data_IF_088820085391
#
_entry.id   IF_088820085391
#
_cell.length_a   1.000
_cell.length_b   1.000
_cell.length_c   1.000
_cell.angle_alpha   90.00
_cell.angle_beta   90.00
_cell.angle_gamma   90.00
#
_symmetry.space_group_name_H-M   'P 1'
#
loop_
_entity.id
_entity.type
_entity.pdbx_description
1 polymer ?
#
# COMPACT_ATOMS: atom_id res chain seq x y z
N UNK A 1 7.31 -34.94 2.08
CA UNK A 1 8.02 -34.32 2.62
C UNK A 1 7.10 -33.95 4.13
N UNK A 2 7.65 -34.45 5.09
CA UNK A 2 7.35 -34.41 6.36
C UNK A 2 7.00 -33.24 6.83
N UNK A 3 5.58 -32.53 7.17
CA UNK A 3 5.52 -30.89 7.78
C UNK A 3 5.84 -31.53 9.40
N UNK A 4 6.92 -31.01 10.14
CA UNK A 4 7.40 -31.47 11.37
C UNK A 4 6.62 -30.17 11.73
N UNK A 5 5.49 -30.47 12.54
CA UNK A 5 4.69 -29.64 13.42
C UNK A 5 5.14 -28.88 14.83
N UNK A 6 6.60 -29.37 15.37
CA UNK A 6 6.56 -29.22 16.51
C UNK A 6 7.65 -28.57 16.59
N UNK A 7 7.70 -27.10 15.68
CA UNK A 7 8.67 -25.85 16.68
C UNK A 7 7.31 -24.47 16.93
N UNK A 8 7.30 -25.16 18.49
CA UNK A 8 6.83 -24.19 19.30
C UNK A 8 7.26 -22.78 19.05
N UNK A 9 7.19 -21.90 18.44
CA UNK A 9 7.47 -20.12 18.11
C UNK A 9 6.86 -19.73 19.40
N UNK A 10 8.20 -18.92 20.10
CA UNK A 10 8.02 -18.37 21.83
C UNK A 10 6.77 -17.96 21.74
N UNK A 11 5.97 -17.82 22.62
CA UNK A 11 4.67 -16.90 23.47
C UNK A 11 5.39 -15.47 23.38
N UNK A 12 4.57 -14.87 21.84
CA UNK A 12 4.70 -13.72 21.95
C UNK A 12 3.15 -13.16 22.29
N UNK A 13 2.83 -12.52 22.90
CA UNK A 13 1.32 -11.53 23.01
C UNK A 13 1.04 -12.10 21.75
N UNK A 14 -0.07 -12.80 21.70
CA UNK A 14 -0.73 -12.56 20.34
C UNK A 14 -1.78 -11.40 20.13
N UNK A 15 -1.44 -10.44 19.49
CA UNK A 15 -2.45 -9.44 19.19
C UNK A 15 -3.68 -9.77 18.18
N UNK A 16 -4.45 -9.79 18.58
CA UNK A 16 -5.80 -10.34 17.49
C UNK A 16 -6.17 -8.79 16.65
N UNK A 17 -6.26 -9.33 15.25
CA UNK A 17 -6.11 -8.37 14.66
C UNK A 17 -7.52 -7.20 15.00
N UNK A 18 -8.61 -8.04 15.84
CA UNK A 18 -9.83 -6.93 16.52
C UNK A 18 -9.37 -6.40 17.94
N UNK A 19 -8.18 -6.71 18.45
CA UNK A 19 -8.05 -6.07 19.21
C UNK A 19 -6.95 -4.70 19.07
N UNK A 20 -5.86 -4.64 17.93
CA UNK A 20 -5.73 -3.69 17.04
C UNK A 20 -6.59 -2.97 16.28
N UNK A 21 -7.74 -3.02 15.66
CA UNK A 21 -8.38 -1.95 15.03
C UNK A 21 -9.09 -1.39 16.21
N UNK A 22 -9.72 -1.82 17.26
CA UNK A 22 -10.00 -1.43 18.58
C UNK A 22 -9.49 -0.39 19.63
N UNK A 23 -8.25 -0.55 19.11
CA UNK A 23 -7.04 0.24 19.84
C UNK A 23 -7.22 1.53 19.07
N UNK A 24 -6.88 1.10 17.39
CA UNK A 24 -6.89 2.38 16.30
C UNK A 24 -7.92 3.54 16.34
N UNK A 25 -9.70 2.73 16.31
CA UNK A 25 -10.42 3.60 16.56
C UNK A 25 -10.44 3.98 18.05
N UNK A 26 -10.29 3.43 18.98
CA UNK A 26 -10.00 4.59 19.88
C UNK A 26 -9.12 5.73 20.29
N UNK A 27 -8.23 5.01 19.81
CA UNK A 27 -6.98 6.46 19.40
C UNK A 27 -7.81 7.75 18.31
N UNK A 28 -8.36 7.12 17.59
CA UNK A 28 -9.01 8.15 16.51
C UNK A 28 -10.03 9.14 17.13
N UNK A 29 -11.29 8.08 17.53
CA UNK A 29 -11.90 9.19 18.17
C UNK A 29 -11.48 9.93 19.41
N UNK A 30 -10.44 9.56 19.87
CA UNK A 30 -9.77 10.47 20.86
C UNK A 30 -9.14 12.00 20.58
N UNK A 31 -8.46 11.38 19.69
CA UNK A 31 -7.90 12.31 18.27
C UNK A 31 -8.77 12.96 17.66
N UNK A 32 -10.22 12.89 17.17
CA UNK A 32 -11.44 13.63 16.75
C UNK A 32 -11.90 14.67 17.93
N UNK A 33 -11.82 13.97 18.95
CA UNK A 33 -12.53 15.05 20.00
C UNK A 33 -11.19 16.05 20.44
N UNK A 34 -10.29 15.66 20.72
CA UNK A 34 -9.01 16.78 20.54
C UNK A 34 -9.08 17.60 19.58
N UNK A 35 -8.81 17.24 18.34
CA UNK A 35 -9.09 18.02 17.63
C UNK A 35 -10.38 19.30 17.88
N UNK A 36 -11.82 18.53 17.96
CA UNK A 36 -12.79 19.70 17.84
C UNK A 36 -12.82 20.18 18.89
N UNK A 37 -12.74 19.75 20.12
CA UNK A 37 -12.08 20.90 21.27
C UNK A 37 -10.83 21.94 20.88
N UNK A 38 -9.81 21.96 20.08
CA UNK A 38 -9.27 23.13 19.58
C UNK A 38 -9.86 23.68 18.63
N UNK A 39 -10.76 23.16 17.54
CA UNK A 39 -11.53 23.75 16.67
C UNK A 39 -12.26 24.90 17.13
N UNK A 40 -13.11 24.60 18.55
CA UNK A 40 -13.97 25.84 18.87
C UNK A 40 -13.73 26.91 18.70
N UNK A 41 -12.94 27.39 18.91
CA UNK A 41 -12.35 29.18 18.29
C UNK A 41 -12.19 29.05 17.05
N UNK A 42 -11.74 28.25 16.59
CA UNK A 42 -11.78 28.88 14.89
C UNK A 42 -13.26 28.51 13.62
N UNK A 43 -13.85 27.57 14.45
CA UNK A 43 -15.53 27.94 14.20
C UNK A 43 -15.95 28.87 14.77
N UNK A 44 -15.80 29.67 15.79
CA UNK A 44 -16.65 30.80 16.38
C UNK A 44 -16.07 31.88 15.62
N UNK A 45 -14.71 32.15 15.30
CA UNK A 45 -14.02 33.40 14.17
C UNK A 45 -14.57 33.42 12.99
N UNK A 46 -14.36 31.59 12.41
CA UNK A 46 -15.05 31.96 10.79
C UNK A 46 -16.54 31.94 10.79
N UNK A 47 -17.33 31.74 11.94
CA UNK A 47 -18.96 32.03 12.23
C UNK A 47 -19.05 33.07 11.80
N UNK A 48 -18.21 34.13 12.09
CA UNK A 48 -18.75 35.61 11.93
C UNK A 48 -18.77 36.16 10.44
N UNK A 49 -18.01 35.47 9.68
CA UNK A 49 -17.25 36.02 8.49
C UNK A 49 -18.68 35.06 7.26
N UNK A 50 -18.83 33.67 7.49
CA UNK A 50 -19.69 33.18 6.33
C UNK A 50 -20.97 32.17 6.83
N UNK A 51 -21.13 32.62 8.56
CA UNK A 51 -21.95 32.09 9.01
C UNK A 51 -21.53 30.62 9.74
N UNK A 52 -22.19 30.38 10.87
CA UNK A 52 -22.69 28.98 11.50
C UNK A 52 -22.38 27.95 10.63
N UNK A 53 -23.13 27.97 9.83
CA UNK A 53 -23.65 26.74 9.15
C UNK A 53 -22.33 25.92 7.88
N UNK A 54 -22.29 27.44 7.50
CA UNK A 54 -20.65 27.16 6.75
C UNK A 54 -19.54 26.83 6.98
N UNK A 55 -19.65 27.58 8.53
CA UNK A 55 -17.97 27.14 9.23
C UNK A 55 -18.12 25.92 9.71
N UNK A 56 -19.39 25.35 10.52
CA UNK A 56 -19.28 23.90 10.89
C UNK A 56 -19.03 23.04 9.45
N UNK A 57 -19.60 23.38 8.68
CA UNK A 57 -19.37 22.50 7.31
C UNK A 57 -18.21 22.33 6.82
N UNK A 58 -16.87 23.10 6.81
CA UNK A 58 -16.02 23.26 6.32
C UNK A 58 -15.10 22.71 7.28
N UNK A 59 -14.86 23.16 8.52
CA UNK A 59 -14.38 22.61 9.53
C UNK A 59 -14.27 21.06 9.63
N UNK A 60 -15.49 20.39 9.75
CA UNK A 60 -15.65 19.39 9.79
C UNK A 60 -15.58 18.32 8.31
N UNK A 61 -16.12 19.16 7.21
CA UNK A 61 -15.78 18.82 5.79
C UNK A 61 -13.93 18.35 5.95
N UNK A 62 -13.23 19.18 6.03
CA UNK A 62 -12.25 19.82 5.08
C UNK A 62 -10.92 18.99 7.03
N UNK A 63 -11.33 19.14 7.61
CA UNK A 63 -10.31 19.29 8.62
C UNK A 63 -10.27 17.81 9.50
N UNK A 64 -11.90 17.69 10.54
CA UNK A 64 -12.13 16.77 11.24
C UNK A 64 -12.42 15.62 10.46
N UNK A 65 -13.11 15.50 9.82
CA UNK A 65 -13.36 13.83 9.05
C UNK A 65 -12.31 13.67 8.25
N UNK A 66 -11.32 14.06 8.00
CA UNK A 66 -10.03 13.86 7.47
C UNK A 66 -9.53 13.37 8.35
N UNK A 67 -9.12 14.56 9.11
CA UNK A 67 -8.17 14.54 10.22
C UNK A 67 -8.53 12.80 10.83
N UNK A 68 -10.04 12.65 11.46
CA UNK A 68 -10.13 11.28 11.76
C UNK A 68 -9.47 10.35 11.18
N UNK A 69 -9.96 9.98 9.96
CA UNK A 69 -9.26 8.98 8.91
C UNK A 69 -8.04 8.48 8.82
N UNK A 70 -7.24 10.01 8.79
CA UNK A 70 -5.91 9.64 8.61
C UNK A 70 -5.56 9.34 9.99
N UNK A 71 -5.95 10.13 11.17
CA UNK A 71 -5.23 9.22 12.45
C UNK A 71 -5.85 7.93 13.04
N UNK A 72 -6.94 7.33 12.32
CA UNK A 72 -7.23 5.80 12.30
C UNK A 72 -6.15 5.17 11.21
N UNK A 73 -5.81 5.63 9.82
CA UNK A 73 -4.83 4.78 9.24
C UNK A 73 -3.43 4.90 10.05
N UNK A 74 -3.08 6.45 10.45
CA UNK A 74 -1.96 6.00 11.33
C UNK A 74 -1.43 5.18 12.52
N UNK A 75 -2.97 5.27 13.10
CA UNK A 75 -2.54 4.18 14.28
C UNK A 75 -2.61 2.87 13.88
N UNK A 76 -3.92 2.45 12.79
CA UNK A 76 -3.78 1.30 12.10
C UNK A 76 -1.99 0.48 11.63
N UNK A 77 -1.57 1.55 11.29
CA UNK A 77 -0.35 1.53 10.46
C UNK A 77 0.97 1.23 11.57
N UNK A 78 1.07 1.83 12.58
CA UNK A 78 1.94 1.58 13.76
C UNK A 78 1.63 0.41 14.74
N UNK A 79 0.51 -0.21 14.52
CA UNK A 79 0.33 -1.10 15.36
C UNK A 79 0.49 -2.32 13.88
N UNK A 80 0.86 -2.07 12.50
CA UNK A 80 1.21 -3.41 11.91
C UNK A 80 2.18 -3.37 11.55
N UNK A 81 2.40 -4.90 12.40
CA UNK A 81 4.20 -5.21 12.44
C UNK A 81 3.97 -6.35 11.23
N UNK A 82 4.80 -5.78 10.56
CA UNK A 82 4.71 -6.66 8.86
C UNK A 82 5.95 -7.90 9.90
N UNK A 83 5.44 -8.99 9.65
CA UNK A 83 6.47 -10.15 9.88
C UNK A 83 7.68 -9.93 8.94
N UNK A 84 8.98 -10.49 9.71
CA UNK A 84 10.36 -10.78 9.17
C UNK A 84 10.22 -11.11 7.73
N UNK A 85 10.63 -11.00 6.63
CA UNK A 85 10.95 -11.74 5.53
C UNK A 85 11.83 -12.71 5.90
N UNK A 86 10.92 -14.19 6.16
CA UNK A 86 12.12 -15.07 6.53
C UNK A 86 12.63 -15.98 4.80
N UNK A 87 13.96 -16.05 5.10
CA UNK A 87 14.23 -16.70 3.60
C UNK A 87 14.50 -17.93 3.15
N UNK A 88 13.51 -18.60 2.09
CA UNK A 88 12.93 -19.58 1.76
C UNK A 88 14.52 -20.21 1.50
N UNK A 89 14.67 -21.71 2.46
CA UNK A 89 15.76 -22.82 2.07
C UNK A 89 15.91 -22.81 0.86
N UNK A 90 15.29 -22.47 -0.11
CA UNK A 90 15.16 -22.94 -1.69
C UNK A 90 14.05 -22.17 -2.62
N UNK A 91 14.37 -21.11 -3.53
CA UNK A 91 13.35 -20.07 -3.84
C UNK A 91 13.37 -21.05 -5.31
N UNK A 92 11.58 -21.30 -5.78
CA UNK A 92 11.21 -22.16 -7.04
C UNK A 92 11.67 -21.48 -8.44
N UNK A 93 11.74 -21.73 -9.31
CA UNK A 93 11.43 -21.25 -10.49
C UNK A 93 10.21 -20.58 -10.47
N UNK A 94 9.92 -19.33 -11.16
CA UNK A 94 8.68 -18.81 -11.50
C UNK A 94 8.84 -18.01 -12.65
N UNK A 95 7.49 -17.79 -12.76
CA UNK A 95 7.46 -17.50 -14.30
C UNK A 95 6.07 -15.96 -14.20
N UNK A 96 6.97 -14.87 -14.78
CA UNK A 96 6.09 -13.52 -14.59
C UNK A 96 5.09 -12.87 -15.95
N UNK A 97 3.84 -13.01 -15.84
CA UNK A 97 3.08 -12.79 -16.77
C UNK A 97 3.06 -11.41 -16.82
N UNK A 98 3.36 -10.69 -18.07
CA UNK A 98 3.08 -9.27 -17.74
C UNK A 98 1.91 -8.80 -18.91
N UNK A 99 0.99 -8.93 -18.45
CA UNK A 99 -0.21 -8.00 -19.87
C UNK A 99 0.38 -6.92 -20.12
N UNK A 100 0.41 -6.46 -21.19
CA UNK A 100 0.45 -5.02 -21.39
C UNK A 100 -0.90 -5.10 -22.98
N UNK A 101 -1.32 -3.95 -22.76
CA UNK A 101 -2.18 -3.05 -23.64
C UNK A 101 -1.72 -1.51 -23.79
N UNK A 102 -1.29 -1.10 -25.21
CA UNK A 102 -0.70 0.15 -25.09
C UNK A 102 -0.11 0.87 -23.96
N UNK A 103 1.20 -0.20 -23.47
CA UNK A 103 2.06 0.18 -22.69
C UNK A 103 3.37 0.97 -23.00
N UNK A 104 3.27 1.43 -24.21
CA UNK A 104 4.85 1.85 -24.90
C UNK A 104 5.72 3.09 -24.43
N UNK A 105 4.96 3.39 -23.29
CA UNK A 105 5.25 4.73 -22.20
C UNK A 105 6.12 3.91 -21.49
N UNK A 106 5.61 2.61 -20.87
CA UNK A 106 6.01 2.08 -19.32
C UNK A 106 6.96 0.45 -19.58
N UNK A 107 6.69 0.07 -20.93
CA UNK A 107 6.80 -1.68 -20.98
C UNK A 107 8.10 -1.67 -20.83
N UNK A 108 9.02 -0.59 -21.61
CA UNK A 108 10.58 -0.63 -21.46
C UNK A 108 10.74 -0.63 -19.54
N UNK A 109 10.47 0.36 -19.00
CA UNK A 109 11.12 0.38 -17.96
C UNK A 109 10.46 -0.19 -16.59
N UNK A 110 9.36 -1.32 -17.01
CA UNK A 110 8.95 -2.84 -16.47
C UNK A 110 9.91 -3.65 -16.60
N UNK A 111 10.26 -4.00 -17.80
CA UNK A 111 11.26 -5.12 -18.18
C UNK A 111 12.82 -4.90 -17.68
N UNK A 112 13.04 -3.62 -17.79
CA UNK A 112 14.65 -3.08 -17.28
C UNK A 112 14.64 -3.31 -15.68
N UNK A 113 13.60 -3.13 -15.11
CA UNK A 113 13.30 -3.35 -13.51
C UNK A 113 12.92 -5.34 -13.07
N UNK A 114 12.59 -5.09 -13.85
CA UNK A 114 12.43 -6.86 -14.08
C UNK A 114 13.41 -7.70 -13.91
N UNK A 115 14.66 -7.32 -14.71
CA UNK A 115 16.07 -7.51 -15.26
C UNK A 115 16.81 -7.69 -14.32
N UNK A 116 16.45 -6.23 -13.40
CA UNK A 116 17.64 -5.84 -12.52
C UNK A 116 17.07 -6.83 -10.75
N UNK A 117 16.32 -7.38 -11.00
CA UNK A 117 15.53 -8.19 -9.77
C UNK A 117 16.59 -9.51 -9.41
N UNK A 118 16.97 -9.24 -8.12
CA UNK A 118 17.80 -10.33 -7.04
C UNK A 118 17.19 -11.44 -6.88
N UNK A 119 16.36 -11.81 -7.78
CA UNK A 119 15.69 -13.34 -7.53
C UNK A 119 16.63 -14.53 -7.32
N UNK A 120 16.82 -15.07 -6.26
CA UNK A 120 17.73 -16.34 -6.38
C UNK A 120 17.65 -17.40 -7.13
N UNK A 121 16.38 -17.69 -7.51
CA UNK A 121 16.37 -19.02 -8.51
C UNK A 121 15.95 -18.86 -10.06
N UNK A 122 15.71 -19.22 -10.49
CA UNK A 122 15.63 -19.40 -11.45
C UNK A 122 14.27 -18.18 -12.49
N UNK A 123 14.11 -17.40 -13.02
CA UNK A 123 12.90 -15.96 -13.61
C UNK A 123 12.78 -16.35 -15.05
N UNK A 124 11.15 -16.80 -15.29
CA UNK A 124 10.97 -16.38 -16.58
C UNK A 124 10.02 -15.20 -17.16
N UNK A 125 10.30 -14.54 -17.92
CA UNK A 125 9.22 -13.38 -18.25
C UNK A 125 8.27 -13.65 -19.57
N UNK A 126 7.09 -13.51 -19.72
CA UNK A 126 6.44 -13.64 -20.85
C UNK A 126 5.36 -12.50 -20.46
N UNK A 127 5.81 -11.64 -21.76
CA UNK A 127 4.79 -10.51 -22.06
C UNK A 127 3.89 -11.10 -22.72
N UNK A 128 2.68 -10.76 -22.29
CA UNK A 128 1.35 -10.82 -23.13
C UNK A 128 0.58 -10.00 -23.86
N UNK A 129 1.21 -9.60 -25.17
CA UNK A 129 0.43 -8.38 -25.62
C UNK A 129 -1.41 -8.76 -25.90
N UNK A 130 -2.10 -7.99 -25.59
CA UNK A 130 -3.27 -7.72 -25.50
C UNK A 130 -3.90 -7.11 -26.62
N UNK A 131 -3.84 -7.09 -27.95
CA UNK A 131 -4.20 -6.54 -29.43
C UNK A 131 -3.34 -5.00 -28.90
N UNK A 132 -2.28 -4.08 -28.54
CA UNK A 132 -1.94 -3.01 -28.59
C UNK A 132 -1.94 -2.58 -29.90
N UNK A 133 -2.18 -1.19 -30.07
CA UNK A 133 -2.32 -0.39 -31.43
C UNK A 133 -0.87 0.46 -31.43
N UNK A 134 -0.36 0.04 -30.66
CA UNK A 134 1.18 1.16 -30.38
C UNK A 134 2.27 0.64 -30.49
N UNK A 135 3.66 1.06 -30.25
CA UNK A 135 4.79 0.32 -30.35
C UNK A 135 5.46 -0.65 -28.94
N UNK A 136 4.34 -0.92 -28.38
CA UNK A 136 4.67 -1.88 -27.38
C UNK A 136 4.98 -3.01 -28.05
N UNK A 137 4.91 -3.51 -28.58
CA UNK A 137 5.52 -4.90 -29.43
C UNK A 137 6.97 -5.01 -29.88
N UNK A 138 7.32 -4.00 -30.50
CA UNK A 138 8.26 -3.30 -30.65
C UNK A 138 9.16 -3.00 -29.61
N UNK A 139 9.09 -2.39 -28.97
CA UNK A 139 9.34 -1.65 -27.72
C UNK A 139 10.21 -3.15 -26.65
N UNK A 140 9.23 -4.29 -26.61
CA UNK A 140 9.66 -5.84 -26.36
C UNK A 140 10.65 -6.40 -26.44
N UNK A 141 10.24 -6.32 -27.62
CA UNK A 141 11.03 -6.93 -28.55
C UNK A 141 12.91 -5.94 -28.83
N UNK A 142 12.87 -5.32 -28.66
CA UNK A 142 14.03 -4.20 -28.40
C UNK A 142 14.63 -4.72 -26.89
N UNK A 143 13.95 -4.72 -25.98
CA UNK A 143 14.32 -5.00 -24.72
C UNK A 143 14.94 -6.26 -24.21
N UNK A 144 13.87 -7.42 -24.95
CA UNK A 144 14.42 -8.75 -25.28
C UNK A 144 15.63 -9.16 -25.53
N UNK A 145 16.25 -8.26 -26.78
CA UNK A 145 17.63 -8.28 -27.59
C UNK A 145 18.32 -7.60 -26.29
N UNK A 146 18.35 -6.24 -26.19
CA UNK A 146 19.47 -5.55 -25.07
C UNK A 146 19.11 -6.42 -23.63
N UNK A 147 18.26 -7.57 -23.23
CA UNK A 147 18.67 -8.29 -22.07
C UNK A 147 19.49 -9.31 -22.34
N UNK A 148 18.91 -10.41 -23.54
CA UNK A 148 19.82 -11.68 -23.55
C UNK A 148 21.32 -11.20 -24.33
N UNK A 149 21.41 -10.13 -24.90
CA UNK A 149 22.88 -9.80 -25.57
C UNK A 149 24.05 -9.62 -24.52
#
# INVERSE_FOLDING_TARGET
MIIDENKKAGSGLYFTVQLKFVVAFIGACFWAGFSIWIAQDWIDDLSNYIGQFAAIFFVYGIAIIPGFMNSFAAFSLLMDRRPKREPLPVYPGITMLVAAYNEAASIKDTLVSIALQKYPGPLQVIVINDGSQDNTADIVRQAEANILG
#
